data_IF_456481007005
#
_entry.id   IF_456481007005
#
_cell.length_a   1.000
_cell.length_b   1.000
_cell.length_c   1.000
_cell.angle_alpha   90.00
_cell.angle_beta   90.00
_cell.angle_gamma   90.00
#
_symmetry.space_group_name_H-M   'P 1'
#
loop_
_entity.id
_entity.type
_entity.pdbx_description
1 polymer ?
#
# COMPACT_ATOMS: atom_id res chain seq x y z
N UNK A 1 -5.32 3.09 -3.23
CA UNK A 1 -4.16 4.35 -3.05
C UNK A 1 -4.44 5.37 -3.62
N UNK A 2 -4.30 5.66 -5.34
CA UNK A 2 -3.87 6.42 -6.37
C UNK A 2 -5.22 7.43 -6.39
N UNK A 3 -6.62 6.79 -5.75
CA UNK A 3 -8.10 7.17 -6.17
C UNK A 3 -7.57 8.40 -4.53
N UNK A 4 -7.55 7.89 -3.33
CA UNK A 4 -7.28 8.75 -2.34
C UNK A 4 -6.81 10.09 -3.03
N UNK A 5 -5.40 9.75 -2.99
CA UNK A 5 -4.76 10.66 -3.38
C UNK A 5 -5.05 12.01 -4.13
N UNK A 6 -5.66 11.37 -5.40
CA UNK A 6 -6.02 12.32 -6.44
C UNK A 6 -7.64 12.83 -5.96
N UNK A 7 -8.82 12.02 -5.51
CA UNK A 7 -9.42 12.84 -4.84
C UNK A 7 -9.70 14.07 -3.36
N UNK A 8 -8.82 13.44 -2.77
CA UNK A 8 -7.80 14.47 -1.42
C UNK A 8 -7.53 15.61 -1.78
N UNK A 9 -6.90 15.61 -3.20
CA UNK A 9 -5.93 16.47 -3.44
C UNK A 9 -4.25 16.83 -2.53
N UNK A 10 -3.91 15.19 -1.98
CA UNK A 10 -3.12 15.35 -1.53
C UNK A 10 -1.93 14.38 -2.35
N UNK A 11 -0.49 13.93 -1.66
CA UNK A 11 0.58 13.49 -2.19
C UNK A 11 0.26 12.31 -0.97
N UNK A 12 1.11 10.90 -1.19
CA UNK A 12 1.29 10.04 -0.69
C UNK A 12 2.40 8.97 -0.64
N UNK A 13 3.34 9.23 0.28
CA UNK A 13 4.35 8.45 0.04
C UNK A 13 4.76 7.33 0.94
N UNK A 14 4.55 5.94 0.08
CA UNK A 14 4.67 4.49 0.54
C UNK A 14 6.16 4.65 0.87
N UNK A 15 6.59 3.74 2.06
CA UNK A 15 8.12 3.02 2.20
C UNK A 15 7.82 1.34 2.09
N UNK A 16 8.38 0.85 0.88
CA UNK A 16 8.42 -0.43 0.36
C UNK A 16 8.68 -1.53 1.21
N UNK A 17 9.89 -1.07 2.07
CA UNK A 17 10.23 -2.28 3.26
C UNK A 17 9.30 -2.60 4.20
N UNK A 18 8.17 -1.24 5.19
CA UNK A 18 7.08 -1.40 5.62
C UNK A 18 6.05 -2.12 5.29
N UNK A 19 5.75 -2.23 4.03
CA UNK A 19 4.79 -3.25 3.51
C UNK A 19 4.64 -4.47 3.72
N UNK A 20 3.91 -5.26 4.29
CA UNK A 20 3.88 -6.77 4.65
C UNK A 20 3.53 -7.58 3.18
N UNK A 21 4.31 -7.85 2.44
CA UNK A 21 4.33 -9.34 1.69
C UNK A 21 5.06 -10.13 1.98
N UNK A 22 4.38 -11.65 2.18
CA UNK A 22 5.11 -12.56 2.47
C UNK A 22 5.44 -12.94 0.97
N UNK A 23 7.32 -13.82 1.27
CA UNK A 23 7.49 -14.38 0.44
C UNK A 23 7.11 -15.48 -0.62
N UNK A 24 6.33 -16.16 0.02
CA UNK A 24 5.60 -17.07 -1.26
C UNK A 24 4.38 -16.08 -2.42
N UNK A 25 4.21 -14.76 -1.82
CA UNK A 25 3.47 -14.09 -2.50
C UNK A 25 4.52 -13.15 -3.79
N UNK A 26 5.79 -12.66 -2.74
CA UNK A 26 6.60 -12.26 -3.79
C UNK A 26 6.91 -13.22 -4.76
N UNK A 27 7.56 -14.55 -4.93
CA UNK A 27 7.65 -15.53 -5.51
C UNK A 27 6.67 -15.74 -6.51
N UNK A 28 5.81 -15.98 -6.01
CA UNK A 28 4.28 -15.60 -7.21
C UNK A 28 4.26 -15.09 -8.09
N UNK A 29 4.48 -13.78 -7.65
CA UNK A 29 4.43 -12.54 -8.49
C UNK A 29 6.09 -12.05 -9.55
N UNK A 30 6.51 -13.02 -8.80
CA UNK A 30 7.89 -12.63 -10.13
C UNK A 30 8.00 -13.91 -11.60
N UNK A 31 7.67 -15.14 -10.52
CA UNK A 31 7.39 -16.01 -11.55
C UNK A 31 6.07 -15.77 -12.95
N UNK A 32 5.29 -15.12 -12.05
CA UNK A 32 4.04 -14.52 -13.25
C UNK A 32 4.39 -13.07 -13.57
N UNK A 33 4.84 -12.23 -13.48
CA UNK A 33 5.06 -11.00 -14.31
C UNK A 33 4.04 -10.38 -13.80
N UNK A 34 3.96 -10.84 -12.25
CA UNK A 34 2.54 -9.40 -11.90
C UNK A 34 3.89 -8.72 -11.02
N UNK A 35 3.08 -7.43 -10.42
CA UNK A 35 3.23 -6.30 -9.37
C UNK A 35 2.67 -6.58 -8.15
N UNK A 36 2.81 -7.24 -6.71
CA UNK A 36 2.07 -7.66 -5.81
C UNK A 36 1.02 -6.67 -5.25
N UNK A 37 1.52 -5.26 -5.56
CA UNK A 37 0.82 -3.88 -5.14
C UNK A 37 -0.29 -3.39 -6.30
N UNK A 38 -0.78 -4.36 -7.29
CA UNK A 38 -1.65 -3.94 -8.28
C UNK A 38 -2.51 -5.73 -8.09
N UNK A 39 -2.27 -6.69 -7.21
CA UNK A 39 -3.01 -7.78 -7.35
C UNK A 39 -4.38 -7.51 -6.20
N UNK A 40 -5.97 -7.90 -6.66
CA UNK A 40 -6.67 -7.86 -5.65
C UNK A 40 -6.14 -8.51 -4.44
N UNK A 41 -7.36 -8.15 -3.53
CA UNK A 41 -6.67 -7.87 -2.07
C UNK A 41 -8.06 -8.81 -0.87
N UNK A 42 -8.84 -9.89 -1.02
CA UNK A 42 -10.36 -9.78 -0.51
C UNK A 42 -10.25 -9.98 1.18
N UNK A 43 -9.06 -9.57 2.11
CA UNK A 43 -9.37 -9.49 3.56
C UNK A 43 -8.38 -8.12 3.85
N UNK A 44 -8.28 -7.31 3.40
CA UNK A 44 -7.25 -6.31 3.61
C UNK A 44 -8.45 -4.51 3.50
N UNK A 45 -8.09 -4.05 4.76
CA UNK A 45 -8.60 -2.52 4.47
C UNK A 45 -6.71 -1.57 4.63
N UNK A 46 -7.41 -0.53 3.87
CA UNK A 46 -6.37 0.56 3.92
C UNK A 46 -6.96 1.68 5.36
N UNK A 47 -6.13 2.50 6.11
CA UNK A 47 -6.48 3.05 7.09
C UNK A 47 -5.76 4.22 6.59
N UNK A 48 -6.32 5.41 7.05
CA UNK A 48 -5.69 6.93 6.98
C UNK A 48 -5.61 7.65 8.07
N UNK A 49 -5.11 7.56 9.25
CA UNK A 49 -5.53 8.30 10.63
C UNK A 49 -4.15 9.34 10.63
N UNK A 50 -4.76 10.58 12.04
CA UNK A 50 -3.76 11.79 12.11
C UNK A 50 -2.92 10.68 12.85
N UNK A 51 -1.47 11.15 12.58
CA UNK A 51 -0.13 10.98 12.63
C UNK A 51 -0.42 10.96 14.73
N UNK A 52 -1.04 11.49 15.71
CA UNK A 52 -0.83 11.73 16.86
C UNK A 52 -1.43 10.01 17.21
N UNK A 53 -2.58 9.35 16.50
CA UNK A 53 -3.53 8.53 16.91
C UNK A 53 -2.59 7.14 15.83
N UNK A 54 -2.01 7.25 15.32
CA UNK A 54 -1.47 6.20 14.22
C UNK A 54 -0.88 4.48 15.10
N UNK A 55 -0.15 5.05 16.44
CA UNK A 55 0.76 3.80 16.80
C UNK A 55 -0.58 3.10 17.70
N UNK A 56 -1.83 4.21 18.32
CA UNK A 56 -2.70 3.36 19.06
C UNK A 56 -3.90 2.85 18.17
N UNK A 57 -4.22 3.04 16.81
CA UNK A 57 -4.87 2.43 15.92
C UNK A 57 -4.50 1.50 15.65
N UNK A 58 -2.76 1.27 15.02
CA UNK A 58 -2.26 0.19 14.40
C UNK A 58 -2.25 -0.95 15.88
N UNK A 59 -2.10 -0.83 16.61
CA UNK A 59 -1.66 -1.49 18.14
C UNK A 59 -3.57 -2.06 18.29
N UNK A 60 -4.20 -1.48 17.65
CA UNK A 60 -5.64 -1.93 18.40
C UNK A 60 -6.09 -2.70 17.55
N UNK A 61 -5.73 -2.67 15.85
CA UNK A 61 -5.73 -3.46 14.90
C UNK A 61 -4.94 -5.09 14.94
N UNK A 62 -3.63 -4.74 15.59
CA UNK A 62 -2.66 -5.97 15.85
C UNK A 62 -3.67 -6.83 16.71
N UNK A 63 -4.58 -6.65 17.47
CA UNK A 63 -5.37 -7.49 19.19
C UNK A 63 -6.56 -8.42 17.58
N UNK A 64 -6.73 -8.13 17.04
CA UNK A 64 -7.52 -8.99 16.18
C UNK A 64 -6.60 -9.72 14.94
N UNK A 65 -7.11 -11.35 15.31
CA UNK A 65 -6.24 -12.17 14.16
C UNK A 65 -6.25 -11.74 12.90
N UNK A 66 -7.17 -11.08 12.38
CA UNK A 66 -6.80 -10.84 10.97
C UNK A 66 -6.21 -9.65 10.90
N UNK A 67 -5.81 -8.55 11.88
CA UNK A 67 -5.12 -7.61 11.85
C UNK A 67 -3.79 -7.60 12.31
N UNK A 68 -3.49 -8.92 12.28
CA UNK A 68 -1.48 -9.60 13.08
C UNK A 68 -0.63 -8.57 12.67
N UNK A 69 -0.98 -8.61 11.13
CA UNK A 69 0.10 -8.19 10.20
C UNK A 69 0.23 -7.07 9.68
N UNK A 70 -0.72 -5.81 9.94
CA UNK A 70 -0.95 -4.65 9.87
C UNK A 70 -0.06 -3.51 10.51
N UNK A 71 0.28 -2.75 9.21
CA UNK A 71 1.58 -1.70 9.43
C UNK A 71 1.21 -0.33 9.14
N UNK A 72 2.22 0.21 9.51
CA UNK A 72 2.33 1.73 9.27
C UNK A 72 2.74 1.63 7.56
N UNK A 73 2.45 1.86 6.82
CA UNK A 73 3.06 1.68 5.69
C UNK A 73 3.25 2.99 4.50
N UNK A 74 3.48 4.15 5.17
CA UNK A 74 3.38 5.57 4.61
C UNK A 74 2.99 6.70 5.84
N UNK A 75 2.66 7.61 4.48
CA UNK A 75 1.90 8.79 5.03
C UNK A 75 1.28 9.74 3.81
N UNK A 76 0.59 10.83 4.58
CA UNK A 76 -0.25 11.68 3.77
C UNK A 76 0.69 12.97 3.43
N UNK A 77 1.01 13.38 2.47
CA UNK A 77 2.06 14.35 2.59
C UNK A 77 1.45 15.86 1.15
N UNK A 78 2.59 17.14 1.69
CA UNK A 78 1.69 18.21 0.55
C UNK A 78 2.62 18.19 -1.15
N UNK A 79 3.46 17.19 -0.71
CA UNK A 79 4.25 16.86 -2.20
C UNK A 79 3.62 15.95 -3.07
N UNK A 80 3.75 16.52 -4.34
CA UNK A 80 3.10 15.69 -5.31
C UNK A 80 1.71 15.17 -4.97
N UNK A 81 0.77 16.30 -5.15
CA UNK A 81 -0.40 16.12 -4.83
C UNK A 81 -1.30 15.48 -6.11
N UNK A 82 -2.23 14.50 -5.62
CA UNK A 82 -3.02 13.14 -6.56
C UNK A 82 -1.71 12.20 -6.92
N UNK A 83 -0.80 12.60 -6.28
CA UNK A 83 0.33 10.76 -6.74
C UNK A 83 0.33 10.02 -5.51
N UNK A 84 1.11 9.13 -5.77
CA UNK A 84 0.97 8.19 -4.96
C UNK A 84 3.08 7.87 -5.08
N UNK A 85 3.45 7.53 -4.30
CA UNK A 85 5.33 7.14 -4.50
C UNK A 85 5.76 6.23 -3.55
N UNK A 86 6.42 5.64 -3.95
CA UNK A 86 7.17 4.39 -3.22
C UNK A 86 8.56 4.50 -3.09
N UNK A 87 8.98 4.60 -1.85
CA UNK A 87 10.68 4.59 -1.61
C UNK A 87 10.80 3.59 -1.79
N UNK A 88 11.73 2.88 -2.29
CA UNK A 88 12.48 1.81 -2.62
C UNK A 88 13.25 1.40 -1.31
N UNK A 89 13.91 -0.01 -1.42
CA UNK A 89 14.28 -0.28 0.03
C UNK A 89 15.89 0.01 -0.44
N UNK A 90 16.59 0.21 -1.66
CA UNK A 90 17.42 0.96 -1.71
C UNK A 90 17.59 2.46 -1.66
N UNK A 91 16.62 2.94 -1.36
CA UNK A 91 16.51 4.60 -1.35
C UNK A 91 15.98 5.13 -2.18
N UNK A 92 15.69 4.53 -3.69
CA UNK A 92 15.24 5.21 -4.68
C UNK A 92 13.43 5.73 -4.75
N UNK A 93 12.99 6.55 -5.62
CA UNK A 93 11.50 6.62 -5.31
C UNK A 93 11.21 6.03 -6.46
N UNK A 94 9.83 5.43 -6.59
CA UNK A 94 9.20 5.68 -8.13
C UNK A 94 7.51 6.66 -8.31
N UNK A 95 7.33 6.54 -9.01
CA UNK A 95 5.69 7.13 -8.86
C UNK A 95 4.46 5.37 -8.60
N UNK A 96 3.80 4.98 -8.56
CA UNK A 96 2.85 4.37 -8.31
C UNK A 96 1.59 4.43 -8.99
N UNK A 97 2.18 4.22 -10.46
CA UNK A 97 0.54 4.44 -11.24
C UNK A 97 -0.16 4.01 -10.96
N UNK A 98 -1.90 4.60 -11.45
CA UNK A 98 -2.95 3.79 -11.55
C UNK A 98 -2.81 2.66 -12.88
N UNK A 99 -3.02 1.39 -12.81
CA UNK A 99 -3.11 0.42 -13.89
C UNK A 99 -4.24 1.31 -14.93
N UNK A 100 -3.87 1.16 -16.12
CA UNK A 100 -4.88 1.35 -17.32
C UNK A 100 -5.74 0.05 -17.89
N UNK A 101 -5.73 -1.34 -16.82
CA UNK A 101 -6.34 -2.12 -16.62
C UNK A 101 -6.33 -2.81 -15.38
N UNK A 102 -6.87 -4.38 -16.11
CA UNK A 102 -6.58 -5.11 -15.18
C UNK A 102 -5.83 -6.37 -15.48
N UNK A 103 -4.91 -7.08 -14.58
CA UNK A 103 -3.71 -7.96 -14.76
C UNK A 103 -4.40 -9.32 -14.52
N UNK A 104 -5.46 -9.33 -14.23
CA UNK A 104 -6.14 -11.42 -13.89
C UNK A 104 -7.55 -11.16 -14.20
N UNK A 105 -7.73 -11.52 -15.44
CA UNK A 105 -8.91 -11.36 -15.97
C UNK A 105 -9.72 -12.63 -14.85
N UNK A 106 -11.07 -11.43 -14.56
CA UNK A 106 -12.09 -12.54 -13.85
C UNK A 106 -11.49 -12.81 -12.24
N UNK A 107 -10.26 -11.98 -11.84
CA UNK A 107 -10.43 -11.26 -10.28
C UNK A 107 -11.64 -11.20 -9.73
N UNK A 108 -12.00 -11.65 -9.06
CA UNK A 108 -13.73 -11.37 -7.94
C UNK A 108 -14.58 -10.88 -8.74
#
# INVERSE_FOLDING_TARGET
LNEIAQQAKVGIRLVESAIPIHEEVRGACEMLGLDPFYVANEGKCLVIVAPEVAEIVLNTMRKDALGKEAAIIGEVCAEMPGKVTLRSRIGGMRIVEMLSGEQLPRIC
#
